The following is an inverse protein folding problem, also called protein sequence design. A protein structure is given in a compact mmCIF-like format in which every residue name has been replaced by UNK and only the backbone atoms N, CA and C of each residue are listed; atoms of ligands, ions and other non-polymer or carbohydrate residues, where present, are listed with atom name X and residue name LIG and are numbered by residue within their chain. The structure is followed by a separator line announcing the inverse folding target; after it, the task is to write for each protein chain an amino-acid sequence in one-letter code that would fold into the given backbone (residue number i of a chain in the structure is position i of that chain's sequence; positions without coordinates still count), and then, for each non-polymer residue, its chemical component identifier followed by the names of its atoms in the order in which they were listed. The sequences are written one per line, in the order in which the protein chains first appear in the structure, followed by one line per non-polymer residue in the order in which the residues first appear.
data_IF_006707262916
#
_entry.id   IF_006707262916
#
_cell.length_a   1.000
_cell.length_b   1.000
_cell.length_c   1.000
_cell.angle_alpha   90.00
_cell.angle_beta   90.00
_cell.angle_gamma   90.00
#
_symmetry.space_group_name_H-M   'P 1'
#
loop_
_entity.id
_entity.type
_entity.pdbx_description
1 polymer ?
#
# COMPACT_ATOMS: atom_id res chain seq x y z
N UNK A 1 -6.88 28.94 4.54
CA UNK A 1 -7.43 27.64 3.21
C UNK A 1 -8.08 26.32 3.56
N UNK A 2 -7.52 25.53 4.87
CA UNK A 2 -8.03 24.31 5.29
C UNK A 2 -9.58 24.34 5.08
N UNK A 3 -9.78 25.13 5.87
CA UNK A 3 -11.74 25.61 6.21
C UNK A 3 -12.70 24.77 4.79
N UNK A 4 -11.98 25.48 3.96
CA UNK A 4 -13.08 25.17 2.47
C UNK A 4 -12.76 23.79 1.90
N UNK A 5 -11.67 23.20 2.19
CA UNK A 5 -11.57 21.99 1.54
C UNK A 5 -11.96 20.57 2.12
N UNK A 6 -12.58 21.07 4.05
CA UNK A 6 -13.63 20.24 4.54
C UNK A 6 -14.39 19.74 3.82
N UNK A 7 -15.82 20.58 3.68
CA UNK A 7 -16.93 20.67 2.67
C UNK A 7 -16.50 19.68 1.24
N UNK A 8 -15.92 19.97 0.76
CA UNK A 8 -15.86 19.68 -0.87
C UNK A 8 -15.39 18.35 -0.23
N UNK A 9 -14.53 17.89 0.20
CA UNK A 9 -14.27 16.60 0.10
C UNK A 9 -14.72 15.69 1.32
N UNK A 10 -15.99 16.09 1.94
CA UNK A 10 -16.94 15.33 2.67
C UNK A 10 -17.72 14.95 1.33
N UNK A 11 -18.33 15.76 0.60
CA UNK A 11 -18.99 15.75 -0.57
C UNK A 11 -18.77 14.69 -1.47
N UNK A 12 -18.03 14.63 -1.93
CA UNK A 12 -16.68 13.67 -2.94
C UNK A 12 -16.77 12.39 -1.88
N UNK A 13 -16.87 12.46 -0.66
CA UNK A 13 -16.84 10.95 -0.33
C UNK A 13 -17.99 10.09 0.37
N UNK A 14 -18.98 11.22 0.64
CA UNK A 14 -20.88 10.92 0.38
C UNK A 14 -21.64 10.42 -1.03
N UNK A 15 -20.93 11.34 -1.76
CA UNK A 15 -21.80 11.63 -2.96
C UNK A 15 -20.77 10.90 -4.38
N UNK A 16 -19.89 10.65 -4.32
CA UNK A 16 -18.88 10.39 -5.29
C UNK A 16 -18.00 8.85 -5.04
N UNK A 17 -18.22 8.82 -3.49
CA UNK A 17 -16.80 7.68 -3.24
C UNK A 17 -15.40 8.18 -2.62
N UNK A 18 -14.72 7.01 -2.05
CA UNK A 18 -13.63 6.81 -1.28
C UNK A 18 -12.49 7.35 -2.69
N UNK A 19 -12.82 7.01 -3.86
CA UNK A 19 -11.68 6.67 -4.42
C UNK A 19 -11.69 8.70 -5.54
N UNK A 20 -13.06 8.76 -5.68
CA UNK A 20 -13.10 10.34 -5.60
C UNK A 20 -12.15 11.42 -4.71
N UNK A 21 -12.42 11.10 -3.62
CA UNK A 21 -11.88 12.23 -2.29
C UNK A 21 -10.36 11.77 -2.45
N UNK A 22 -9.88 10.35 -2.69
CA UNK A 22 -8.28 10.12 -2.72
C UNK A 22 -7.83 11.10 -3.65
N UNK A 23 -8.52 11.25 -5.12
CA UNK A 23 -7.97 12.11 -6.09
C UNK A 23 -8.07 13.22 -6.01
N UNK A 24 -9.10 13.88 -5.26
CA UNK A 24 -9.23 15.41 -4.50
C UNK A 24 -8.12 15.51 -3.95
N UNK A 25 -7.90 15.26 -2.99
CA UNK A 25 -6.30 15.17 -1.97
C UNK A 25 -5.39 15.26 -2.48
N UNK A 26 -5.06 14.27 -3.40
CA UNK A 26 -4.40 14.63 -4.57
C UNK A 26 -3.76 15.81 -5.58
N UNK A 27 -4.80 15.90 -5.33
CA UNK A 27 -4.52 17.09 -6.53
C UNK A 27 -4.81 18.45 -5.80
N UNK A 28 -4.51 18.46 -4.58
CA UNK A 28 -4.77 19.67 -3.87
C UNK A 28 -3.61 19.84 -2.98
N UNK A 29 -3.23 18.94 -2.88
CA UNK A 29 -1.71 18.72 -2.15
C UNK A 29 -0.27 18.56 -3.10
N UNK A 30 0.22 19.77 -3.19
CA UNK A 30 1.44 19.75 -3.33
C UNK A 30 2.43 18.63 -2.59
N UNK A 31 2.77 17.93 -3.75
CA UNK A 31 3.67 16.62 -3.22
C UNK A 31 4.90 16.93 -3.34
N UNK A 32 5.73 17.61 -1.92
CA UNK A 32 7.14 17.05 -2.17
C UNK A 32 7.60 15.63 -1.29
N UNK A 33 8.26 14.91 -2.29
CA UNK A 33 8.68 13.69 -1.79
C UNK A 33 10.13 14.07 -0.97
N UNK A 34 10.58 15.13 -0.77
CA UNK A 34 11.79 15.49 0.22
C UNK A 34 10.94 15.47 1.27
N UNK A 35 10.02 15.52 1.90
CA UNK A 35 9.38 15.80 3.21
C UNK A 35 8.76 14.11 3.83
N UNK A 36 8.96 13.32 3.12
CA UNK A 36 8.38 11.83 2.99
C UNK A 36 9.62 11.04 4.54
N UNK A 37 9.52 10.67 5.48
CA UNK A 37 10.12 10.28 6.37
C UNK A 37 9.73 8.57 5.65
N UNK A 38 10.46 7.97 5.00
CA UNK A 38 10.40 6.03 4.99
C UNK A 38 11.08 5.92 6.08
N UNK A 39 10.36 4.39 6.16
CA UNK A 39 11.09 3.64 7.11
C UNK A 39 12.12 2.73 6.25
N UNK A 40 12.84 3.46 7.10
CA UNK A 40 13.79 2.61 6.59
C UNK A 40 14.66 0.82 7.01
N UNK A 41 13.86 0.33 7.81
CA UNK A 41 13.84 -0.96 8.35
C UNK A 41 13.57 -2.05 7.24
N UNK A 42 12.76 -1.23 6.62
CA UNK A 42 11.72 -1.72 5.75
C UNK A 42 12.36 -1.42 4.35
N UNK A 43 13.09 -0.24 3.87
CA UNK A 43 14.10 -0.27 2.56
C UNK A 43 14.76 -1.26 2.74
N UNK A 44 15.72 -1.74 3.68
CA UNK A 44 16.96 -2.24 4.23
C UNK A 44 16.37 -3.57 3.70
N UNK A 45 15.74 -3.49 4.46
CA UNK A 45 14.55 -5.30 4.43
C UNK A 45 14.51 -5.49 2.59
N UNK A 46 14.04 -5.04 1.94
CA UNK A 46 13.26 -4.98 0.52
C UNK A 46 15.37 -5.06 -0.48
N UNK A 47 15.66 -4.34 0.02
CA UNK A 47 17.34 -4.05 -0.94
C UNK A 47 17.82 -5.37 -0.63
N UNK A 48 17.95 -5.82 0.67
CA UNK A 48 19.39 -6.82 0.94
C UNK A 48 18.52 -8.60 0.54
N UNK A 49 17.13 -8.44 -0.08
CA UNK A 49 16.27 -9.95 -0.07
C UNK A 49 15.53 -9.84 -1.31
N UNK A 50 16.01 -8.53 -2.49
CA UNK A 50 15.13 -8.16 -3.47
C UNK A 50 15.60 -9.21 -4.83
N UNK A 51 16.84 -9.52 -4.79
CA UNK A 51 17.33 -10.89 -5.38
C UNK A 51 16.57 -12.16 -5.39
N UNK A 52 15.78 -12.58 -3.97
CA UNK A 52 15.44 -13.60 -3.51
C UNK A 52 13.77 -13.67 -4.43
N UNK A 53 13.65 -12.63 -5.12
CA UNK A 53 12.23 -12.86 -5.48
C UNK A 53 12.27 -12.16 -7.00
N UNK A 54 11.20 -12.88 -7.97
CA UNK A 54 11.38 -12.47 -9.12
C UNK A 54 10.71 -10.83 -9.79
N UNK A 55 9.97 -10.55 -8.52
CA UNK A 55 9.52 -9.48 -8.46
C UNK A 55 9.14 -9.06 -7.64
N UNK A 56 8.96 -7.23 -7.42
CA UNK A 56 9.01 -6.37 -6.25
C UNK A 56 8.12 -5.60 -6.63
N UNK A 57 7.01 -5.57 -5.80
CA UNK A 57 5.81 -4.70 -6.44
C UNK A 57 5.60 -3.91 -4.80
N UNK A 58 4.97 -2.53 -5.08
CA UNK A 58 4.51 -1.58 -4.31
C UNK A 58 3.06 -1.44 -4.51
N UNK A 59 2.22 -1.96 -3.88
CA UNK A 59 0.97 -1.93 -3.67
C UNK A 59 0.59 -1.25 -2.53
N UNK A 60 -0.61 -0.01 -3.06
CA UNK A 60 -0.97 0.92 -1.67
C UNK A 60 -2.49 1.48 -2.00
N UNK A 61 -2.85 1.76 -0.62
CA UNK A 61 -4.43 2.17 -0.97
C UNK A 61 -4.42 3.72 -1.08
N UNK A 62 -3.13 4.53 -1.13
CA UNK A 62 -2.81 6.09 -1.78
C UNK A 62 -3.47 5.79 -3.58
N UNK A 63 -3.59 6.90 -3.63
CA UNK A 63 -3.70 7.61 -5.66
C UNK A 63 -2.40 6.85 -6.26
N UNK A 64 -2.69 6.27 -7.15
CA UNK A 64 -1.74 5.66 -7.81
C UNK A 64 -0.69 6.12 -8.31
N UNK A 65 -0.89 7.90 -9.14
CA UNK A 65 -0.15 8.97 -9.31
C UNK A 65 1.31 9.44 -7.97
N UNK A 66 0.66 8.86 -6.67
CA UNK A 66 1.36 9.12 -5.60
C UNK A 66 2.58 7.89 -5.44
N UNK A 67 1.90 6.54 -5.33
CA UNK A 67 2.51 5.50 -5.24
C UNK A 67 3.51 5.14 -6.57
N UNK A 68 3.55 6.06 -7.87
CA UNK A 68 4.00 5.84 -8.92
C UNK A 68 5.17 6.68 -8.24
N UNK A 69 5.35 7.66 -7.81
CA UNK A 69 6.29 8.67 -7.71
C UNK A 69 6.95 8.25 -6.76
N UNK A 70 6.50 7.79 -5.59
CA UNK A 70 7.28 6.95 -4.17
C UNK A 70 8.01 6.14 -5.14
N UNK A 71 7.65 5.15 -6.17
CA UNK A 71 8.33 3.94 -6.79
C UNK A 71 9.50 4.57 -7.08
N UNK A 72 9.24 5.81 -8.54
CA UNK A 72 10.43 6.08 -9.23
C UNK A 72 11.20 6.46 -8.19
N UNK A 73 10.91 7.50 -7.22
CA UNK A 73 11.77 7.52 -6.18
C UNK A 73 12.99 6.79 -5.47
N UNK A 74 12.28 5.86 -5.04
CA UNK A 74 13.10 4.18 -4.49
C UNK A 74 13.86 3.43 -5.55
N UNK A 75 13.32 3.38 -6.24
CA UNK A 75 13.84 2.64 -7.55
C UNK A 75 14.16 1.23 -7.02
N UNK A 76 13.66 1.09 -6.05
CA UNK A 76 13.27 -0.46 -5.34
C UNK A 76 12.21 -1.58 -5.78
N UNK A 77 11.31 -1.37 -6.77
CA UNK A 77 9.94 -1.79 -7.63
C UNK A 77 10.18 -2.17 -8.61
N UNK A 78 9.81 -3.28 -9.04
CA UNK A 78 9.48 -3.87 -10.36
C UNK A 78 8.04 -3.07 -10.99
N UNK A 79 7.38 -3.02 -10.11
CA UNK A 79 5.45 -2.38 -10.56
C UNK A 79 5.70 -1.62 -9.43
N UNK A 80 4.59 -0.78 -9.39
CA UNK A 80 3.78 0.15 -8.76
C UNK A 80 2.12 -0.16 -8.86
N UNK A 81 1.32 -0.01 -7.55
CA UNK A 81 -0.13 0.14 -8.19
C UNK A 81 -1.30 0.49 -7.04
N UNK A 82 -1.47 1.45 -7.20
CA UNK A 82 -2.36 2.10 -6.16
C UNK A 82 -4.00 2.65 -6.97
N UNK A 83 -4.93 2.84 -5.55
CA UNK A 83 -5.62 3.69 -6.02
C UNK A 83 -6.23 4.46 -7.28
N UNK A 84 -7.11 4.12 -7.96
CA UNK A 84 -7.47 4.56 -9.18
C UNK A 84 -9.20 4.83 -9.01
N UNK A 85 -10.03 5.97 -9.98
CA UNK A 85 -11.31 6.13 -9.49
C UNK A 85 -12.09 4.91 -9.94
N UNK A 86 -11.91 4.24 -10.52
CA UNK A 86 -12.68 2.83 -10.79
C UNK A 86 -12.18 1.27 -9.48
N UNK A 87 -10.86 1.77 -8.97
CA UNK A 87 -10.57 0.64 -7.97
C UNK A 87 -9.82 1.39 -6.99
N UNK A 88 -10.10 1.15 -5.36
CA UNK A 88 -10.22 1.39 -4.51
C UNK A 88 -8.75 0.28 -3.82
N UNK A 89 -7.53 0.32 -4.08
CA UNK A 89 -6.64 -0.62 -4.00
C UNK A 89 -6.53 -0.70 -1.92
N UNK A 90 -7.82 -1.50 -1.69
CA UNK A 90 -7.29 -1.65 -0.13
C UNK A 90 -8.25 -2.71 0.05
N UNK A 91 -7.76 -3.18 1.46
CA UNK A 91 -7.97 -4.81 1.88
C UNK A 91 -7.75 -5.91 0.17
N UNK A 92 -8.78 -6.96 0.22
CA UNK A 92 -8.93 -7.77 -0.06
C UNK A 92 -9.05 -7.32 -1.94
N UNK A 93 -9.10 -6.52 -2.45
CA UNK A 93 -8.73 -5.65 -3.60
C UNK A 93 -7.27 -5.61 -4.26
N UNK A 94 -6.32 -5.87 -3.16
CA UNK A 94 -5.03 -6.16 -3.22
C UNK A 94 -5.04 -7.38 -3.82
N UNK A 95 -5.45 -8.43 -2.89
CA UNK A 95 -5.11 -9.64 -3.22
C UNK A 95 -5.82 -10.29 -4.50
N UNK A 96 -6.98 -9.53 -4.52
CA UNK A 96 -7.61 -9.62 -6.39
C UNK A 96 -6.81 -9.37 -7.74
N UNK A 97 -6.43 -8.31 -7.34
CA UNK A 97 -5.29 -7.78 -8.29
C UNK A 97 -4.40 -8.54 -8.50
N UNK A 98 -3.50 -8.97 -7.50
CA UNK A 98 -2.25 -9.99 -7.68
C UNK A 98 -2.49 -11.25 -8.58
N UNK A 99 -4.22 -11.62 -8.11
CA UNK A 99 -4.23 -12.91 -8.58
C UNK A 99 -4.71 -12.75 -10.01
N UNK A 100 -5.61 -11.56 -10.61
CA UNK A 100 -5.52 -11.25 -12.13
C UNK A 100 -5.17 -11.11 -12.73
N UNK A 101 -3.74 -10.46 -12.37
CA UNK A 101 -2.59 -10.02 -12.98
C UNK A 101 -1.45 -11.12 -13.15
N UNK A 102 -0.95 -11.72 -11.86
CA UNK A 102 -0.19 -12.73 -11.76
C UNK A 102 -0.24 -14.37 -11.41
N UNK A 103 -1.65 -14.81 -11.63
CA UNK A 103 -2.50 -16.19 -11.14
C UNK A 103 -1.87 -16.32 -9.63
N UNK A 104 -1.71 -17.81 -9.93
CA UNK A 104 -1.82 -18.12 -8.42
C UNK A 104 0.20 -17.67 -7.88
N UNK A 105 0.13 -16.83 -7.85
CA UNK A 105 1.20 -16.81 -7.66
C UNK A 105 2.18 -16.69 -5.79
N UNK A 106 3.09 -17.12 -5.61
CA UNK A 106 3.58 -17.67 -4.54
C UNK A 106 4.32 -16.17 -3.90
N UNK A 107 3.62 -15.64 -2.89
CA UNK A 107 4.36 -13.99 -2.58
C UNK A 107 4.17 -14.12 -1.13
N UNK A 108 5.39 -12.66 -0.55
CA UNK A 108 5.68 -12.60 0.58
C UNK A 108 4.65 -11.02 0.32
N UNK A 109 4.10 -10.49 1.87
CA UNK A 109 3.73 -9.39 1.99
C UNK A 109 4.33 -8.77 2.86
N UNK A 110 4.98 -7.43 3.07
CA UNK A 110 5.16 -6.15 4.02
C UNK A 110 4.08 -5.11 3.82
N UNK A 111 3.48 -5.21 5.25
CA UNK A 111 2.31 -4.10 5.70
C UNK A 111 2.31 -3.85 7.04
N UNK A 112 1.39 -2.34 7.14
CA UNK A 112 1.22 -1.93 8.51
C UNK A 112 -0.06 -1.60 9.39
N UNK A 113 -1.02 -2.26 8.62
CA UNK A 113 -2.50 -2.00 8.61
C UNK A 113 -2.85 -3.10 8.77
N UNK A 114 -4.13 -3.05 9.42
CA UNK A 114 -5.46 -4.24 9.38
C UNK A 114 -6.23 -4.27 8.79
N UNK A 115 -6.32 -3.35 7.68
CA UNK A 115 -6.21 -3.64 6.20
C UNK A 115 -5.71 -4.53 5.30
N UNK A 116 -4.42 -4.54 6.08
CA UNK A 116 -3.94 -5.94 5.44
C UNK A 116 -4.02 -7.60 5.25
N UNK A 117 -4.70 -7.35 6.39
CA UNK A 117 -5.03 -8.77 6.78
C UNK A 117 -5.45 -9.58 5.85
N UNK A 118 -6.19 -9.22 4.68
CA UNK A 118 -6.68 -10.26 3.85
C UNK A 118 -5.65 -10.64 2.62
N UNK A 119 -4.64 -9.18 2.59
CA UNK A 119 -3.73 -9.95 1.77
C UNK A 119 -2.44 -10.79 2.27
N UNK A 120 -2.14 -10.88 3.73
CA UNK A 120 -1.54 -11.29 4.37
C UNK A 120 -2.04 -12.93 4.39
N UNK A 121 -3.07 -13.10 4.91
CA UNK A 121 -3.78 -14.14 4.63
C UNK A 121 -3.56 -15.11 3.20
N UNK A 122 -3.13 -14.62 2.23
CA UNK A 122 -2.95 -15.09 0.88
C UNK A 122 -1.35 -15.18 0.49
N UNK A 123 -0.71 -14.57 1.83
CA UNK A 123 0.88 -14.57 1.29
C UNK A 123 1.47 -16.06 2.30
N UNK A 124 2.31 -16.33 1.60
CA UNK A 124 3.19 -17.40 2.28
C UNK A 124 3.91 -16.95 3.31
N UNK A 125 4.79 -15.50 3.39
CA UNK A 125 4.94 -14.79 4.85
C UNK A 125 4.55 -13.92 4.60
N UNK A 126 3.45 -13.04 5.81
CA UNK A 126 3.51 -12.09 6.11
C UNK A 126 4.61 -11.42 7.42
N UNK A 127 4.77 -9.97 6.92
CA UNK A 127 5.69 -9.42 7.41
C UNK A 127 4.97 -7.88 7.60
N UNK A 128 5.25 -7.95 8.80
CA UNK A 128 4.18 -6.84 9.88
C UNK A 128 5.40 -6.13 10.67
N UNK A 129 5.03 -4.54 10.08
CA UNK A 129 6.02 -3.57 10.45
C UNK A 129 5.24 -2.42 11.81
N UNK A 130 6.64 -2.77 12.36
CA UNK A 130 6.54 -2.32 13.79
C UNK A 130 5.20 -2.15 14.50
N UNK A 131 4.17 -3.41 14.41
CA UNK A 131 2.91 -3.12 14.94
C UNK A 131 2.70 -5.18 15.21
N UNK A 132 3.02 -5.68 16.41
CA UNK A 132 3.20 -6.64 17.58
C UNK A 132 1.58 -7.25 17.60
N UNK A 133 0.35 -6.05 17.92
CA UNK A 133 -0.46 -5.97 17.92
C UNK A 133 -1.37 -6.70 17.01
N UNK A 134 -1.07 -5.66 16.01
CA UNK A 134 -2.05 -6.72 14.44
C UNK A 134 -1.01 -7.94 14.25
N UNK A 135 -0.26 -8.67 14.28
CA UNK A 135 0.75 -9.88 14.35
C UNK A 135 0.20 -10.82 15.07
N UNK A 136 -0.42 -10.38 16.02
CA UNK A 136 -1.45 -11.37 17.40
C UNK A 136 -2.36 -11.99 16.24
N UNK A 137 -3.30 -11.11 15.57
CA UNK A 137 -4.31 -11.43 15.05
C UNK A 137 -3.85 -12.21 13.82
N UNK A 138 -3.24 -12.50 13.27
CA UNK A 138 -2.60 -13.47 12.27
C UNK A 138 -2.38 -14.74 12.45
N UNK A 139 -3.28 -15.57 13.35
CA UNK A 139 -2.76 -16.30 14.75
C UNK A 139 -2.44 -17.40 13.60
N UNK A 140 -2.94 -17.83 12.08
CA UNK A 140 -2.87 -19.05 11.41
C UNK A 140 -2.30 -18.96 10.50
N UNK A 141 -0.99 -17.98 10.38
CA UNK A 141 -0.17 -17.60 9.57
C UNK A 141 0.93 -17.16 10.11
N UNK A 142 1.91 -17.58 9.30
CA UNK A 142 3.85 -17.33 9.01
C UNK A 142 3.16 -16.12 9.13
N UNK A 143 3.48 -15.64 10.26
CA UNK A 143 4.74 -14.05 10.34
C UNK A 143 5.83 -13.78 10.76
N UNK A 144 6.36 -12.29 10.61
CA UNK A 144 7.33 -11.98 10.92
C UNK A 144 7.74 -10.58 11.40
N UNK A 145 8.06 -10.34 12.40
CA UNK A 145 7.55 -8.80 12.97
C UNK A 145 9.34 -7.96 11.73
N UNK A 146 8.96 -6.91 11.24
CA UNK A 146 10.05 -5.64 10.91
C UNK A 146 9.99 -4.55 12.00
N UNK A 147 11.26 -4.61 12.23
CA UNK A 147 11.15 -2.99 13.40
C UNK A 147 11.87 -2.36 13.00
#
# INVERSE_FOLDING_TARGET
YRIYLLPKLIWLFLFKGKTYAKKYLFDITSYSLENIIFNQSVIDFITNNKEKYSYTILISGSYYEYVDAISEHLGLFDFSVGTTLETNMISSNKTRYLKDKFGDLIFDYIGDSKKDIPIWESAKTAYVVNNANIARQLKHIKYKIIS
#
